data_IF_691956229536
#
_entry.id   IF_691956229536
#
_cell.length_a   1.000
_cell.length_b   1.000
_cell.length_c   1.000
_cell.angle_alpha   90.00
_cell.angle_beta   90.00
_cell.angle_gamma   90.00
#
_symmetry.space_group_name_H-M   'P 1'
#
loop_
_entity.id
_entity.type
_entity.pdbx_description
1 polymer ?
#
# COMPACT_ATOMS: atom_id res chain seq x y z
N UNK A 1 0.00 -16.87 -14.54
CA UNK A 1 -0.17 -16.07 -15.29
C UNK A 1 0.41 -14.66 -15.01
N UNK A 2 1.76 -13.89 -15.35
CA UNK A 2 1.90 -12.61 -16.35
C UNK A 2 2.22 -12.39 -17.04
N UNK A 3 1.08 -11.85 -17.95
CA UNK A 3 1.92 -11.05 -19.59
C UNK A 3 1.49 -10.08 -19.80
N UNK A 4 1.58 -8.48 -18.71
CA UNK A 4 1.48 -7.29 -19.88
C UNK A 4 2.97 -6.70 -19.70
N UNK A 5 4.13 -7.03 -20.56
CA UNK A 5 4.57 -5.98 -20.20
C UNK A 5 4.98 -5.71 -21.96
N UNK A 6 4.73 -4.52 -22.14
CA UNK A 6 5.31 -3.91 -23.08
C UNK A 6 6.47 -2.97 -22.91
N UNK A 7 7.98 -3.59 -22.56
CA UNK A 7 9.09 -2.84 -21.97
C UNK A 7 9.47 -3.43 -20.67
N UNK A 8 10.00 -3.22 -19.98
CA UNK A 8 10.35 -2.85 -18.47
C UNK A 8 10.27 -2.03 -17.79
N UNK A 9 9.21 -1.91 -17.35
CA UNK A 9 8.55 -1.07 -16.45
C UNK A 9 9.63 -1.14 -14.82
N UNK A 10 10.88 -0.34 -14.61
CA UNK A 10 10.95 0.00 -13.31
C UNK A 10 10.37 -1.13 -11.93
N UNK A 11 11.01 -2.04 -11.28
CA UNK A 11 9.79 -1.89 -9.95
C UNK A 11 9.45 -1.07 -9.20
N UNK A 12 9.78 -0.27 -8.96
CA UNK A 12 9.28 1.47 -8.28
C UNK A 12 8.55 2.04 -9.07
N UNK A 13 8.05 2.07 -9.95
CA UNK A 13 7.05 2.01 -11.17
C UNK A 13 5.84 1.08 -10.80
N UNK A 14 5.49 -0.04 -10.32
CA UNK A 14 4.90 -0.56 -10.17
C UNK A 14 4.01 -0.25 -8.39
N UNK A 15 2.80 -0.50 -8.52
CA UNK A 15 1.94 0.14 -7.24
C UNK A 15 0.83 -1.18 -6.89
N UNK A 16 0.56 -1.65 -5.86
CA UNK A 16 -0.24 -2.65 -5.51
C UNK A 16 -1.59 -2.21 -4.90
N UNK A 17 -2.79 -2.22 -5.00
CA UNK A 17 -4.20 -1.78 -4.60
C UNK A 17 -5.05 -2.64 -4.13
N UNK A 18 -5.48 -2.39 -2.71
CA UNK A 18 -6.83 -3.17 -2.81
C UNK A 18 -8.08 -2.30 -1.90
N UNK A 19 -9.11 -2.15 -2.41
CA UNK A 19 -10.08 -0.92 -2.56
C UNK A 19 -10.71 -1.87 -1.51
N UNK A 20 -11.47 -0.52 -0.38
CA UNK A 20 -12.39 -1.17 0.38
C UNK A 20 -13.86 -1.73 0.03
N UNK A 21 -14.76 -1.93 0.47
CA UNK A 21 -15.87 -2.45 -0.18
C UNK A 21 -16.68 -1.26 -0.27
N UNK A 22 -16.60 -0.20 0.29
CA UNK A 22 -17.00 1.37 0.16
C UNK A 22 -16.49 1.81 -1.37
N UNK A 23 -14.60 1.46 -1.70
CA UNK A 23 -14.25 1.74 -3.17
C UNK A 23 -14.62 0.86 -4.17
N UNK A 24 -15.50 -0.09 -4.00
CA UNK A 24 -15.29 -1.07 -5.16
C UNK A 24 -16.90 -1.25 -5.69
N UNK A 25 -16.66 -2.08 -7.04
CA UNK A 25 -18.50 -2.44 -7.60
C UNK A 25 -18.54 -4.24 -7.27
N UNK A 26 -17.41 -4.52 -7.11
CA UNK A 26 -17.00 -6.40 -7.52
C UNK A 26 -17.27 -6.69 -6.07
N UNK A 27 -17.66 -7.54 -5.65
CA UNK A 27 -17.66 -8.16 -4.39
C UNK A 27 -16.98 -9.84 -4.43
N UNK A 28 -15.24 -9.57 -4.87
CA UNK A 28 -14.34 -11.01 -5.21
C UNK A 28 -13.52 -9.84 -4.66
N UNK A 29 -12.23 -10.53 -3.50
CA UNK A 29 -11.38 -9.98 -3.64
C UNK A 29 -10.60 -9.81 -4.96
N UNK A 30 -10.11 -8.54 -5.42
CA UNK A 30 -9.52 -8.46 -6.21
C UNK A 30 -7.91 -7.03 -6.19
N UNK A 31 -7.21 -7.59 -6.00
CA UNK A 31 -5.76 -6.59 -6.44
C UNK A 31 -5.55 -5.65 -7.81
N UNK A 32 -5.23 -4.34 -7.40
CA UNK A 32 -5.29 -3.54 -8.87
C UNK A 32 -3.44 -3.63 -8.55
N UNK A 33 -2.93 -3.97 -10.14
CA UNK A 33 -1.47 -3.67 -10.68
C UNK A 33 -1.51 -2.70 -11.64
N UNK A 34 -0.84 -1.81 -11.20
CA UNK A 34 -0.94 -0.60 -12.32
C UNK A 34 0.45 -0.05 -11.75
N UNK A 35 0.93 0.90 -12.91
CA UNK A 35 1.63 2.09 -12.65
C UNK A 35 1.53 3.30 -11.85
N UNK A 36 2.40 3.49 -10.59
CA UNK A 36 2.13 4.71 -9.66
C UNK A 36 2.08 6.13 -10.16
N UNK A 37 1.47 6.82 -9.55
CA UNK A 37 1.42 7.85 -10.63
C UNK A 37 3.04 8.90 -9.86
N UNK A 38 3.55 9.65 -10.75
CA UNK A 38 4.90 9.82 -10.69
C UNK A 38 4.76 10.66 -9.31
N UNK A 39 3.97 11.74 -9.41
CA UNK A 39 3.89 12.72 -8.07
C UNK A 39 3.40 12.07 -6.96
N UNK A 40 3.45 10.85 -6.95
CA UNK A 40 2.67 9.70 -5.61
C UNK A 40 4.38 9.30 -5.38
N UNK A 41 4.68 8.78 -6.70
CA UNK A 41 5.96 8.34 -6.35
C UNK A 41 7.04 9.31 -5.32
N UNK A 42 7.39 10.35 -6.36
CA UNK A 42 7.69 11.65 -5.31
C UNK A 42 7.61 11.92 -4.72
N UNK A 43 6.30 11.74 -4.22
CA UNK A 43 5.84 12.50 -2.69
C UNK A 43 6.34 11.50 -1.50
N UNK A 44 5.93 10.02 -1.59
CA UNK A 44 6.95 8.95 -1.35
C UNK A 44 8.29 8.92 -0.88
N UNK A 45 9.07 9.21 -1.86
CA UNK A 45 10.86 9.47 -1.99
C UNK A 45 10.86 10.70 -1.44
N UNK A 46 10.58 11.79 -1.06
CA UNK A 46 10.23 13.04 0.07
C UNK A 46 10.61 12.74 1.13
N UNK A 47 9.67 11.33 1.17
CA UNK A 47 9.30 11.27 2.90
C UNK A 47 9.80 9.82 3.48
N UNK A 48 10.79 9.30 2.81
CA UNK A 48 10.91 8.26 3.29
C UNK A 48 11.77 7.69 4.65
N UNK A 49 12.35 8.68 4.93
CA UNK A 49 13.17 8.99 6.50
C UNK A 49 12.07 9.12 7.57
N UNK A 50 10.73 9.50 7.21
CA UNK A 50 9.41 9.19 8.18
C UNK A 50 8.55 7.49 8.19
N UNK A 51 9.12 7.43 6.91
CA UNK A 51 8.36 5.72 6.76
C UNK A 51 9.21 4.78 7.60
N UNK A 52 8.62 4.44 8.89
CA UNK A 52 9.51 3.54 9.55
C UNK A 52 8.99 1.70 9.37
N UNK A 53 9.61 1.15 10.04
CA UNK A 53 9.30 -0.70 10.24
C UNK A 53 7.69 -0.17 11.43
N UNK A 54 7.27 -0.04 11.99
CA UNK A 54 5.72 0.44 12.80
C UNK A 54 4.78 1.43 12.01
N UNK A 55 3.93 1.16 11.61
CA UNK A 55 2.12 1.90 11.52
C UNK A 55 2.61 3.17 11.75
N UNK A 56 2.96 3.93 11.30
CA UNK A 56 2.33 5.47 11.22
C UNK A 56 1.68 6.61 10.79
N UNK A 57 1.39 7.74 10.81
CA UNK A 57 0.95 8.67 10.04
C UNK A 57 1.99 8.86 9.27
N UNK A 58 1.49 9.32 7.69
CA UNK A 58 2.08 9.39 6.38
C UNK A 58 2.17 11.03 6.86
N UNK A 59 3.27 11.89 6.30
CA UNK A 59 3.14 13.28 6.51
C UNK A 59 2.36 13.84 5.65
N UNK A 60 1.32 14.82 6.00
CA UNK A 60 0.91 15.88 4.47
C UNK A 60 -0.12 14.56 3.85
N UNK A 61 -0.17 12.92 4.40
CA UNK A 61 -1.37 12.28 3.58
C UNK A 61 -1.23 11.98 2.16
N UNK A 62 -1.43 11.63 1.20
CA UNK A 62 -1.75 11.48 0.10
C UNK A 62 -3.12 11.90 -0.74
N UNK A 63 -2.98 12.55 -1.89
CA UNK A 63 -4.24 13.34 -2.25
C UNK A 63 -5.10 13.49 -1.39
N UNK A 64 -5.05 14.36 -0.50
CA UNK A 64 -5.73 14.98 0.52
C UNK A 64 -6.72 13.71 1.67
N UNK A 65 -6.04 12.64 1.43
CA UNK A 65 -6.40 11.46 2.24
C UNK A 65 -5.43 11.12 3.28
N UNK A 66 -5.52 11.20 4.90
CA UNK A 66 -5.05 10.58 5.72
C UNK A 66 -4.20 9.21 5.53
N UNK A 67 -3.02 8.68 5.38
CA UNK A 67 -2.67 7.62 5.26
C UNK A 67 -1.81 7.18 5.97
N UNK A 68 -1.57 5.90 6.29
CA UNK A 68 -0.60 5.24 7.48
C UNK A 68 0.48 4.15 6.50
N UNK A 69 1.49 4.32 6.93
CA UNK A 69 2.84 3.91 6.32
C UNK A 69 3.43 2.62 7.38
N UNK A 70 3.72 2.09 6.82
CA UNK A 70 4.64 0.88 7.38
C UNK A 70 6.38 0.34 6.15
N UNK A 71 7.40 0.34 6.53
CA UNK A 71 8.32 -0.12 5.45
C UNK A 71 8.12 -1.16 6.08
N UNK A 72 8.39 -2.54 5.06
CA UNK A 72 8.50 -3.54 4.88
C UNK A 72 9.52 -4.51 3.93
N UNK A 73 10.65 -5.05 4.50
CA UNK A 73 11.61 -5.72 4.10
C UNK A 73 11.20 -6.79 2.96
N UNK A 74 11.95 -6.95 1.61
CA UNK A 74 11.66 -8.13 0.91
C UNK A 74 11.71 -9.73 1.78
N UNK A 75 12.32 -9.72 2.60
CA UNK A 75 12.42 -10.93 3.25
C UNK A 75 11.07 -10.67 4.06
N UNK A 76 11.18 -9.92 4.96
CA UNK A 76 10.10 -9.63 5.87
C UNK A 76 8.21 -9.94 5.13
N UNK A 77 8.22 -9.46 3.77
CA UNK A 77 7.16 -10.15 2.92
C UNK A 77 6.83 -11.51 2.41
N UNK A 78 7.88 -11.89 2.18
CA UNK A 78 8.06 -13.26 1.87
C UNK A 78 7.04 -14.17 2.80
N UNK A 79 7.27 -13.78 4.15
CA UNK A 79 6.62 -14.14 5.75
C UNK A 79 5.66 -14.02 5.90
N UNK A 80 5.63 -12.61 5.67
CA UNK A 80 4.41 -11.95 6.80
C UNK A 80 3.79 -11.42 5.60
N UNK A 81 2.01 -12.36 5.80
CA UNK A 81 1.34 -11.41 5.17
C UNK A 81 0.70 -10.20 5.20
N UNK A 82 0.85 -8.96 4.66
CA UNK A 82 0.66 -7.71 4.61
C UNK A 82 -1.09 -7.38 5.60
N UNK A 83 -1.88 -7.96 5.11
CA UNK A 83 -3.35 -8.22 5.76
C UNK A 83 -2.90 -8.51 7.68
N UNK A 84 -2.20 -9.45 7.58
CA UNK A 84 -2.06 -9.46 8.87
C UNK A 84 -1.37 -8.73 10.07
N UNK A 85 -0.40 -8.28 9.71
CA UNK A 85 0.50 -7.03 9.77
C UNK A 85 -0.11 -5.61 10.02
N UNK A 86 -1.15 -5.62 9.85
CA UNK A 86 -1.86 -4.09 9.47
C UNK A 86 -3.21 -4.90 10.73
N UNK A 87 -3.80 -6.07 10.96
CA UNK A 87 -4.61 -6.57 12.25
C UNK A 87 -3.74 -6.57 13.68
N UNK A 88 -2.45 -7.26 13.07
CA UNK A 88 -2.01 -7.73 14.31
C UNK A 88 -0.91 -6.23 15.06
N UNK A 89 -0.40 -5.62 14.20
CA UNK A 89 0.24 -4.17 14.94
C UNK A 89 -0.75 -2.96 15.44
N UNK A 90 -1.96 -2.44 14.57
CA UNK A 90 -2.93 -1.19 14.78
C UNK A 90 -3.94 -2.05 15.74
N UNK A 91 -4.06 -1.79 16.97
CA UNK A 91 -5.26 -1.25 17.74
C UNK A 91 -6.43 -1.88 16.68
N UNK A 92 -7.17 -2.79 16.76
CA UNK A 92 -8.23 -3.27 16.38
C UNK A 92 -9.27 -1.92 16.87
N UNK A 93 -9.95 -1.51 16.23
CA UNK A 93 -11.16 -0.61 16.77
C UNK A 93 -12.24 -1.75 16.45
N UNK A 94 -12.54 -2.37 17.60
CA UNK A 94 -13.77 -2.92 17.45
C UNK A 94 -15.32 -2.12 17.10
N UNK A 95 -14.93 -1.37 16.37
CA UNK A 95 -16.82 -1.03 15.85
C UNK A 95 -17.01 -1.62 15.50
N UNK A 96 -18.63 -2.20 15.62
CA UNK A 96 -19.39 -2.81 15.54
C UNK A 96 -20.74 -2.04 14.29
N UNK A 97 -20.67 -2.60 13.40
CA UNK A 97 -22.06 -2.38 12.29
C UNK A 97 -22.42 -3.67 11.38
#
# INVERSE_FOLDING_TARGET
>A
MVKIYNASNPDEDISLAINSFYGRRQNQLHIHISSIQPDIKNLIHQNLESIDDIWSAFPGGILGHSYITRRISFEQFKEKNPFKLLVDDLPVEKNAN
#
